data_IF_488798533719
#
_entry.id   IF_488798533719
#
_cell.length_a   1.000
_cell.length_b   1.000
_cell.length_c   1.000
_cell.angle_alpha   90.00
_cell.angle_beta   90.00
_cell.angle_gamma   90.00
#
_symmetry.space_group_name_H-M   'P 1'
#
loop_
_entity.id
_entity.type
_entity.pdbx_description
1 polymer ?
#
# COMPACT_ATOMS: atom_id res chain seq x y z
N UNK A 1 1.04 -15.00 19.96
CA UNK A 1 1.93 -14.55 21.47
C UNK A 1 1.75 -15.89 22.44
N UNK A 2 2.50 -15.92 23.00
CA UNK A 2 2.15 -16.75 24.18
C UNK A 2 0.97 -17.44 24.93
N UNK A 3 0.75 -18.54 24.82
CA UNK A 3 -0.99 -19.33 25.26
C UNK A 3 -2.03 -18.99 24.64
N UNK A 4 -1.54 -18.07 23.21
CA UNK A 4 -2.99 -18.10 21.95
C UNK A 4 -3.49 -19.12 21.61
N UNK A 5 -5.04 -19.32 22.22
CA UNK A 5 -5.38 -20.34 21.61
C UNK A 5 -6.74 -19.72 20.69
N UNK A 6 -6.49 -19.80 19.18
CA UNK A 6 -7.76 -19.54 18.31
C UNK A 6 -8.88 -20.41 18.62
N UNK A 7 -9.68 -19.33 18.62
CA UNK A 7 -11.79 -19.77 18.94
C UNK A 7 -12.12 -20.52 17.31
N UNK A 8 -11.36 -20.21 16.16
CA UNK A 8 -11.63 -20.50 15.06
C UNK A 8 -10.77 -21.60 14.28
N UNK A 9 -11.24 -22.72 13.36
CA UNK A 9 -10.18 -23.63 12.43
C UNK A 9 -9.76 -22.69 11.79
N UNK A 10 -8.71 -22.90 11.51
CA UNK A 10 -7.79 -22.86 10.37
C UNK A 10 -8.58 -21.66 8.97
N UNK A 11 -9.74 -22.81 8.17
CA UNK A 11 -10.69 -22.66 7.39
C UNK A 11 -11.52 -21.53 7.63
N UNK A 12 -12.01 -21.20 8.65
CA UNK A 12 -13.12 -20.19 9.13
C UNK A 12 -12.11 -18.91 9.12
N UNK A 13 -10.74 -18.74 9.93
CA UNK A 13 -9.56 -17.70 9.73
C UNK A 13 -9.60 -17.54 8.74
N UNK A 14 -9.35 -18.05 8.15
CA UNK A 14 -9.58 -17.65 6.12
C UNK A 14 -10.26 -16.87 5.64
N UNK A 15 -11.72 -17.32 6.26
CA UNK A 15 -13.00 -16.94 5.08
C UNK A 15 -12.87 -15.32 6.34
N UNK A 16 -13.14 -15.09 7.49
CA UNK A 16 -13.22 -14.03 8.13
C UNK A 16 -11.89 -13.15 7.97
N UNK A 17 -10.86 -13.36 7.49
CA UNK A 17 -9.68 -12.68 7.09
C UNK A 17 -10.43 -11.94 6.14
N UNK A 18 -11.29 -12.52 4.69
CA UNK A 18 -11.48 -12.28 3.36
C UNK A 18 -12.48 -11.42 3.68
N UNK A 19 -13.48 -11.84 4.57
CA UNK A 19 -14.90 -10.97 4.95
C UNK A 19 -14.42 -9.64 5.42
N UNK A 20 -13.37 -9.34 6.06
CA UNK A 20 -13.09 -8.23 6.52
C UNK A 20 -12.16 -7.31 5.75
N UNK A 21 -11.48 -7.96 4.51
CA UNK A 21 -10.37 -7.55 3.41
C UNK A 21 -11.52 -6.65 2.72
N UNK A 22 -12.45 -7.95 2.34
CA UNK A 22 -13.62 -7.58 0.87
C UNK A 22 -14.44 -6.11 1.59
N UNK A 23 -15.01 -6.01 2.80
CA UNK A 23 -15.45 -5.04 3.50
C UNK A 23 -14.74 -3.80 3.83
N UNK A 24 -13.85 -3.87 4.09
CA UNK A 24 -13.01 -2.39 4.14
C UNK A 24 -12.62 -1.77 2.95
N UNK A 25 -12.12 -2.79 1.89
CA UNK A 25 -11.70 -2.25 0.70
C UNK A 25 -13.23 -1.31 -0.52
N UNK A 26 -14.27 -2.01 0.12
CA UNK A 26 -15.53 -1.51 -0.56
C UNK A 26 -15.67 -0.21 0.63
N UNK A 27 -15.63 -0.33 1.71
CA UNK A 27 -15.74 1.13 2.78
C UNK A 27 -14.80 2.07 2.39
N UNK A 28 -13.94 2.07 2.39
CA UNK A 28 -12.83 2.98 1.62
C UNK A 28 -12.80 3.37 0.78
N UNK A 29 -12.89 2.65 -0.48
CA UNK A 29 -13.30 3.40 -2.03
C UNK A 29 -14.81 4.20 -1.78
N UNK A 30 -15.37 3.64 -1.25
CA UNK A 30 -17.00 4.47 -1.07
C UNK A 30 -16.47 5.77 -0.32
N UNK A 31 -16.23 5.89 0.87
CA UNK A 31 -15.95 7.20 1.35
C UNK A 31 -15.18 8.04 1.05
N UNK A 32 -13.73 7.63 0.77
CA UNK A 32 -12.99 8.66 0.03
C UNK A 32 -12.91 8.57 -2.01
N UNK A 33 -14.29 8.28 -2.11
CA UNK A 33 -14.23 8.64 -3.96
C UNK A 33 -13.09 7.59 -4.99
N UNK A 34 -12.28 6.27 -4.33
CA UNK A 34 -11.03 5.95 -4.75
C UNK A 34 -11.47 4.87 -5.70
N UNK A 35 -11.05 4.57 -6.81
CA UNK A 35 -11.31 3.64 -7.78
C UNK A 35 -9.91 2.96 -7.76
N UNK A 36 -9.72 1.63 -7.40
CA UNK A 36 -9.16 0.34 -7.18
C UNK A 36 -8.08 0.20 -9.05
N UNK A 37 -6.89 0.18 -8.23
CA UNK A 37 -5.97 0.40 -9.66
C UNK A 37 -4.92 -1.20 -9.82
N UNK A 38 -4.32 -1.40 -10.28
CA UNK A 38 -3.01 -2.73 -9.88
C UNK A 38 -2.18 -1.89 -9.81
N UNK A 39 -0.65 -2.16 -9.12
CA UNK A 39 0.04 -1.84 -8.90
C UNK A 39 1.34 -2.37 -9.56
N UNK A 40 2.29 -2.08 -9.33
CA UNK A 40 3.44 -2.68 -10.02
C UNK A 40 4.07 -3.48 -8.53
N UNK A 41 4.62 -5.23 -8.19
CA UNK A 41 5.43 -5.50 -7.31
C UNK A 41 6.64 -5.07 -7.37
N UNK A 42 7.32 -4.48 -7.90
CA UNK A 42 8.77 -4.23 -8.67
C UNK A 42 9.21 -3.41 -9.41
N UNK A 43 9.60 -2.10 -9.36
CA UNK A 43 9.79 -1.20 -10.16
C UNK A 43 11.67 -1.34 -10.71
N UNK A 44 12.05 -0.84 -11.58
CA UNK A 44 13.76 -0.65 -11.65
C UNK A 44 14.21 -0.43 -10.71
N UNK A 45 15.94 -0.32 -10.72
CA UNK A 45 16.63 -0.03 -9.51
C UNK A 45 17.07 1.35 -10.12
N UNK A 46 17.09 2.14 -9.11
CA UNK A 46 17.46 3.80 -9.04
C UNK A 46 16.41 4.63 -9.77
N UNK A 47 15.49 4.57 -10.13
CA UNK A 47 14.62 4.89 -11.08
C UNK A 47 14.03 6.03 -10.39
N UNK A 48 14.24 6.01 -8.86
CA UNK A 48 13.29 7.20 -7.76
C UNK A 48 12.11 6.60 -7.30
N UNK A 49 11.35 5.78 -8.14
CA UNK A 49 10.01 5.52 -7.30
C UNK A 49 9.78 4.78 -6.57
N UNK A 50 10.97 3.64 -6.08
CA UNK A 50 10.60 3.20 -4.90
C UNK A 50 10.90 4.11 -3.81
N UNK A 51 10.35 3.70 -2.53
CA UNK A 51 10.79 4.85 -1.16
C UNK A 51 11.45 4.31 -0.26
N UNK A 52 12.83 4.68 -0.14
CA UNK A 52 13.22 3.65 1.01
C UNK A 52 13.23 3.92 2.63
N UNK A 53 12.20 4.20 2.56
CA UNK A 53 11.63 4.75 4.20
C UNK A 53 12.34 5.71 4.80
N UNK A 54 13.50 5.17 5.89
CA UNK A 54 14.18 5.58 6.46
C UNK A 54 15.68 5.53 5.91
N UNK A 55 15.43 4.90 4.58
CA UNK A 55 17.29 5.40 3.79
C UNK A 55 18.11 4.29 3.98
N UNK A 56 18.04 3.53 5.09
CA UNK A 56 18.96 2.47 5.52
C UNK A 56 18.25 0.74 4.94
N UNK A 57 17.16 0.87 5.07
CA UNK A 57 16.60 -0.23 4.73
C UNK A 57 16.86 -0.94 3.28
N UNK A 58 17.48 -2.24 3.29
CA UNK A 58 17.55 -2.37 2.23
C UNK A 58 16.16 -3.16 1.26
N UNK A 59 16.32 -2.88 0.05
CA UNK A 59 15.37 -3.83 -0.95
C UNK A 59 15.25 -4.75 -0.97
N UNK A 60 14.80 -5.74 -1.26
CA UNK A 60 15.01 -6.85 -2.17
C UNK A 60 15.11 -6.96 -3.63
N UNK A 61 16.40 -6.96 -4.37
CA UNK A 61 16.82 -6.62 -5.47
C UNK A 61 16.90 -8.28 -6.15
N UNK A 62 16.70 -8.11 -7.48
CA UNK A 62 16.97 -9.31 -8.40
C UNK A 62 17.13 -9.22 -9.98
N UNK A 63 17.83 -9.73 -10.93
CA UNK A 63 17.68 -9.26 -12.07
C UNK A 63 16.74 -9.93 -13.21
N UNK A 64 16.10 -9.50 -13.93
CA UNK A 64 15.15 -9.79 -14.72
C UNK A 64 15.85 -10.19 -16.09
N UNK A 65 15.86 -11.52 -16.48
CA UNK A 65 16.52 -12.06 -17.48
C UNK A 65 15.94 -11.46 -19.04
N UNK A 66 15.05 -11.12 -18.93
CA UNK A 66 14.54 -11.09 -20.36
C UNK A 66 14.78 -9.30 -20.68
N UNK A 67 15.11 -8.72 -19.81
CA UNK A 67 15.56 -7.30 -20.05
C UNK A 67 17.10 -6.96 -19.48
N UNK A 68 17.27 -8.24 -18.56
CA UNK A 68 18.51 -7.82 -18.15
C UNK A 68 18.77 -6.98 -17.21
N UNK A 69 18.01 -6.24 -17.05
CA UNK A 69 17.68 -4.83 -15.96
C UNK A 69 17.73 -5.51 -14.15
N UNK A 70 18.34 -4.56 -13.32
CA UNK A 70 18.10 -5.02 -12.03
C UNK A 70 16.56 -3.97 -11.37
N UNK A 71 15.78 -5.02 -10.56
CA UNK A 71 15.00 -4.04 -10.38
C UNK A 71 14.62 -4.48 -8.83
N UNK A 72 13.91 -3.90 -8.24
CA UNK A 72 13.57 -3.97 -6.61
C UNK A 72 12.20 -3.93 -6.39
N UNK A 73 11.71 -5.38 -5.43
CA UNK A 73 10.72 -5.03 -4.90
C UNK A 73 10.02 -3.85 -4.40
N UNK A 74 8.68 -3.20 -4.43
CA UNK A 74 8.42 -1.81 -3.30
C UNK A 74 8.53 -1.90 -2.19
N UNK A 75 8.56 -0.98 -1.47
CA UNK A 75 8.65 -0.83 -0.12
C UNK A 75 7.58 -0.38 0.12
N UNK A 76 7.21 0.71 -0.73
CA UNK A 76 6.05 1.63 -0.92
C UNK A 76 5.26 2.26 -2.32
N UNK A 77 4.50 2.77 -2.38
CA UNK A 77 3.79 3.55 -3.63
C UNK A 77 3.97 4.89 -3.95
N UNK A 78 4.25 5.12 -2.77
CA UNK A 78 3.82 6.76 -2.29
C UNK A 78 4.38 7.73 -3.55
N UNK A 79 5.24 7.80 -4.32
CA UNK A 79 5.81 8.30 -5.17
C UNK A 79 5.27 7.80 -6.72
N UNK A 80 4.49 6.85 -6.67
CA UNK A 80 4.01 5.58 -8.03
C UNK A 80 2.36 6.23 -7.73
N UNK A 81 2.14 6.18 -6.51
CA UNK A 81 0.48 6.68 -6.25
C UNK A 81 0.19 8.19 -7.23
N UNK A 82 0.72 9.23 -7.08
CA UNK A 82 0.79 10.19 -6.92
C UNK A 82 1.01 10.37 -8.80
N UNK A 83 2.11 10.04 -8.94
CA UNK A 83 3.20 10.18 -10.72
C UNK A 83 1.37 9.06 -11.49
N UNK A 84 0.95 7.94 -10.90
CA UNK A 84 -0.79 7.21 -11.64
C UNK A 84 -1.79 8.26 -11.29
N UNK A 85 -1.84 9.48 -10.86
CA UNK A 85 -2.93 10.09 -10.47
C UNK A 85 -2.88 11.21 -11.80
N UNK A 86 -1.94 11.44 -12.29
CA UNK A 86 -1.52 12.42 -12.88
C UNK A 86 -1.54 11.93 -14.61
N UNK A 87 -1.22 10.71 -14.48
CA UNK A 87 -1.19 10.00 -15.90
C UNK A 87 -2.43 9.56 -16.20
N UNK A 88 -3.01 8.99 -15.15
CA UNK A 88 -4.61 8.65 -15.42
C UNK A 88 -5.81 9.81 -15.48
N UNK A 89 -5.18 11.31 -14.82
CA UNK A 89 -6.37 12.22 -15.16
C UNK A 89 -7.19 12.46 -13.90
N UNK A 90 -7.29 11.98 -13.14
CA UNK A 90 -7.75 12.17 -11.76
C UNK A 90 -8.12 13.10 -11.56
N UNK A 91 -9.60 13.95 -11.06
CA UNK A 91 -9.55 15.17 -10.93
C UNK A 91 -9.75 15.57 -9.32
N UNK A 92 -9.80 16.89 -8.87
CA UNK A 92 -10.07 16.73 -7.42
C UNK A 92 -11.33 16.04 -6.33
N UNK A 93 -11.09 15.55 -5.35
CA UNK A 93 -12.06 14.82 -4.59
C UNK A 93 -12.03 13.18 -5.15
N UNK A 94 -11.43 12.77 -6.47
CA UNK A 94 -11.11 11.58 -6.90
C UNK A 94 -9.39 11.05 -6.43
N UNK A 95 -9.53 9.88 -6.09
CA UNK A 95 -8.13 8.77 -6.10
C UNK A 95 -8.14 7.67 -6.35
N UNK A 96 -6.70 6.72 -6.14
CA UNK A 96 -6.58 5.60 -6.24
C UNK A 96 -6.44 5.21 -4.79
N UNK A 97 -6.97 3.66 -4.79
CA UNK A 97 -6.04 2.95 -3.96
C UNK A 97 -5.82 1.49 -4.71
N UNK A 98 -5.01 0.45 -3.87
CA UNK A 98 -4.10 -0.78 -4.86
C UNK A 98 -4.19 -1.56 -3.51
N UNK A 99 -3.51 -2.70 -3.35
CA UNK A 99 -3.81 -3.98 -2.61
C UNK A 99 -2.00 -3.86 -2.66
N UNK A 100 -1.13 -2.94 -1.94
CA UNK A 100 0.13 -3.51 -2.40
C UNK A 100 1.02 -4.24 -1.10
N UNK A 101 1.93 -5.00 -1.89
CA UNK A 101 2.61 -6.14 -1.09
C UNK A 101 3.93 -5.80 -1.20
N UNK A 102 4.54 -5.54 -0.03
CA UNK A 102 5.94 -5.55 -0.01
C UNK A 102 6.71 -6.52 0.90
N UNK A 103 8.12 -6.49 0.96
CA UNK A 103 9.17 -7.60 1.84
C UNK A 103 9.77 -6.48 2.37
N UNK A 104 9.52 -6.53 3.69
CA UNK A 104 10.49 -5.47 4.80
C UNK A 104 11.61 -6.78 5.45
N UNK A 105 12.92 -6.98 4.70
CA UNK A 105 13.74 -7.71 5.00
C UNK A 105 14.50 -7.40 6.28
N UNK A 106 14.22 -6.27 6.36
CA UNK A 106 15.27 -5.65 7.43
C UNK A 106 14.52 -5.08 8.43
N UNK A 107 12.93 -5.78 8.62
CA UNK A 107 12.45 -5.50 9.64
C UNK A 107 12.84 -6.12 11.30
N UNK A 108 12.57 -5.50 12.31
CA UNK A 108 12.40 -5.91 13.82
C UNK A 108 11.43 -6.46 13.82
N UNK A 109 11.04 -7.95 14.40
CA UNK A 109 9.63 -8.64 14.38
C UNK A 109 8.88 -8.79 15.26
N UNK A 110 7.86 -8.98 15.57
CA UNK A 110 7.26 -8.90 17.19
C UNK A 110 5.56 -9.39 16.37
N UNK A 111 4.43 -9.10 17.36
CA UNK A 111 3.28 -9.52 16.94
C UNK A 111 2.55 -9.11 16.04
N UNK A 112 3.12 -7.56 15.90
CA UNK A 112 2.76 -6.84 15.15
C UNK A 112 3.62 -6.33 13.72
N UNK A 113 4.81 -6.28 13.81
CA UNK A 113 5.89 -6.67 13.45
C UNK A 113 5.88 -7.68 11.94
N UNK A 114 5.84 -7.90 10.58
CA UNK A 114 5.82 -9.03 10.11
C UNK A 114 6.92 -8.70 8.92
N UNK A 115 7.50 -9.49 8.51
CA UNK A 115 8.69 -9.52 6.58
C UNK A 115 7.57 -8.90 5.84
N UNK A 116 6.60 -9.78 5.52
CA UNK A 116 5.67 -9.51 4.76
C UNK A 116 4.53 -8.88 5.01
N UNK A 117 4.47 -7.41 4.23
CA UNK A 117 3.55 -6.28 4.33
C UNK A 117 2.12 -6.08 3.31
N UNK A 118 1.49 -6.38 3.60
CA UNK A 118 -0.32 -5.85 2.78
C UNK A 118 -0.63 -4.20 3.24
N UNK A 119 -0.98 -3.78 2.26
CA UNK A 119 -1.74 -2.68 2.48
C UNK A 119 -2.92 -2.17 2.04
N UNK A 120 -3.55 -1.44 2.00
CA UNK A 120 -4.21 -0.37 1.33
C UNK A 120 -4.24 0.60 1.11
N UNK A 121 -2.81 1.05 -0.18
CA UNK A 121 -1.92 2.09 -0.19
C UNK A 121 -2.68 2.71 -1.30
N UNK A 122 -3.26 4.47 -0.62
CA UNK A 122 -4.12 5.12 -1.29
C UNK A 122 -3.53 6.81 -1.63
N UNK A 123 -4.43 7.10 -2.48
CA UNK A 123 -3.93 8.74 -2.81
C UNK A 123 -4.78 9.60 -3.02
N UNK A 124 -5.54 10.28 -3.09
CA UNK A 124 -6.55 11.45 -2.82
C UNK A 124 -6.14 12.95 -3.78
N UNK A 125 -6.93 13.37 -5.14
CA UNK A 125 -6.43 14.82 -5.42
C UNK A 125 -7.10 15.50 -4.84
N UNK A 126 -5.98 16.62 -4.17
CA UNK A 126 -6.86 17.60 -3.24
C UNK A 126 -6.39 19.09 -4.11
N UNK A 127 -7.26 19.91 -3.93
CA UNK A 127 -6.47 21.27 -4.16
C UNK A 127 -5.79 22.10 -3.58
N UNK A 128 -5.19 23.19 -3.63
CA UNK A 128 -4.28 23.19 -3.07
C UNK A 128 -4.52 24.33 -2.06
N UNK A 129 -5.59 24.68 -2.10
CA UNK A 129 -6.24 25.45 -1.10
C UNK A 129 -6.68 25.07 0.40
N UNK A 130 -6.98 23.11 0.25
CA UNK A 130 -7.10 22.44 1.13
C UNK A 130 -6.26 21.62 2.06
N UNK A 131 -4.85 22.06 1.54
CA UNK A 131 -3.37 21.83 2.27
C UNK A 131 -3.77 22.58 3.70
N UNK A 132 -4.61 21.96 4.92
CA UNK A 132 -4.90 22.48 5.84
C UNK A 132 -5.04 21.18 6.43
N UNK A 133 -4.68 21.24 8.12
CA UNK A 133 -5.28 20.46 9.14
C UNK A 133 -6.52 19.79 8.98
N UNK A 134 -7.36 20.99 9.06
CA UNK A 134 -8.99 20.60 8.99
C UNK A 134 -9.17 19.81 8.15
N UNK A 135 -8.61 19.57 6.78
CA UNK A 135 -8.84 18.85 5.77
C UNK A 135 -8.29 17.10 5.70
N UNK A 136 -6.82 17.73 6.76
CA UNK A 136 -6.67 16.18 6.66
C UNK A 136 -7.41 15.28 8.16
N UNK A 137 -7.84 16.30 9.54
CA UNK A 137 -8.99 15.76 10.17
C UNK A 137 -10.08 15.02 9.47
N UNK A 138 -10.91 15.79 8.57
CA UNK A 138 -11.85 15.64 7.60
C UNK A 138 -12.03 14.40 7.30
N UNK A 139 -10.72 14.16 6.32
CA UNK A 139 -10.51 12.62 5.94
C UNK A 139 -9.80 11.52 6.49
N UNK A 140 -9.33 11.83 7.94
CA UNK A 140 -9.52 11.21 8.74
C UNK A 140 -10.87 10.29 9.52
N UNK A 141 -12.00 10.94 9.49
CA UNK A 141 -12.72 10.90 10.16
C UNK A 141 -14.14 10.24 9.31
N UNK A 142 -13.83 10.17 7.97
CA UNK A 142 -14.34 9.78 7.26
C UNK A 142 -14.44 8.18 6.98
#
# INVERSE_FOLDING_TARGET
PEGYKSSTTLIETEVHIKKIKDFFERALAENLSLTRVSAPLFVESGNGLNDTLNGVERPVKFDILATGEDVEIVHSLSKWKRLSLHRYGFKVSEGLYTDMNAIRRDEELDNLHSVYVDQWDWELVIDKKDRTEDKLKEIVRK
#
